data_IF_466817937113
#
_entry.id   IF_466817937113
#
_cell.length_a   1.000
_cell.length_b   1.000
_cell.length_c   1.000
_cell.angle_alpha   90.00
_cell.angle_beta   90.00
_cell.angle_gamma   90.00
#
_symmetry.space_group_name_H-M   'P 1'
#
loop_
_entity.id
_entity.type
_entity.pdbx_description
1 polymer ?
#
# COMPACT_ATOMS: atom_id res chain seq x y z
N UNK A 1 -0.46 22.85 -13.19
CA UNK A 1 0.77 23.05 -13.72
C UNK A 1 0.72 23.36 -15.12
N UNK A 2 0.93 24.20 -15.93
CA UNK A 2 1.42 24.45 -17.13
C UNK A 2 2.54 24.76 -18.20
N UNK A 3 2.52 25.15 -19.22
CA UNK A 3 3.44 25.56 -19.71
C UNK A 3 3.96 27.22 -20.34
N UNK A 4 4.94 28.03 -20.38
CA UNK A 4 4.80 29.41 -20.97
C UNK A 4 6.49 29.77 -21.14
N UNK A 5 6.88 29.96 -22.04
CA UNK A 5 7.97 30.30 -22.32
C UNK A 5 9.38 29.26 -22.06
N UNK A 6 9.32 28.34 -22.39
CA UNK A 6 9.84 27.16 -21.94
C UNK A 6 10.15 26.63 -20.29
N UNK A 7 9.56 26.90 -19.62
CA UNK A 7 9.09 27.18 -17.79
C UNK A 7 8.04 26.29 -17.85
N UNK A 8 7.93 25.90 -16.63
CA UNK A 8 6.80 25.15 -16.13
C UNK A 8 6.11 26.17 -15.18
N UNK A 9 4.97 26.12 -15.25
CA UNK A 9 4.25 27.78 -14.07
C UNK A 9 3.46 26.82 -13.01
N UNK A 10 3.74 26.78 -11.52
CA UNK A 10 3.10 26.28 -10.98
C UNK A 10 1.94 26.78 -10.86
N UNK A 11 0.47 27.11 -10.18
CA UNK A 11 -0.35 27.64 -9.43
C UNK A 11 -0.55 27.50 -8.36
N UNK A 12 -0.20 28.31 -7.18
CA UNK A 12 -0.13 28.12 -6.35
C UNK A 12 -1.57 28.58 -5.40
N UNK A 13 -2.23 27.59 -4.75
CA UNK A 13 -4.08 28.29 -4.37
C UNK A 13 -3.34 28.21 -2.62
N UNK A 14 -3.66 29.70 -1.96
CA UNK A 14 -3.83 29.93 -0.19
C UNK A 14 -5.10 29.06 -0.31
N UNK A 15 -5.09 28.20 0.94
CA UNK A 15 -6.06 27.29 1.15
C UNK A 15 -7.18 28.36 2.03
N UNK A 16 -6.27 29.37 2.83
CA UNK A 16 -7.21 30.34 3.84
C UNK A 16 -8.05 31.47 2.90
N UNK A 17 -6.98 32.13 1.99
CA UNK A 17 -7.56 33.47 1.16
C UNK A 17 -8.55 33.35 0.01
N UNK A 18 -8.13 32.22 -0.24
CA UNK A 18 -8.09 31.48 -1.82
C UNK A 18 -7.19 32.18 -3.29
N UNK A 19 -6.51 32.99 -2.75
CA UNK A 19 -5.53 33.94 -3.31
C UNK A 19 -4.53 32.90 -4.31
N UNK A 20 -4.40 32.98 -5.53
CA UNK A 20 -3.52 32.24 -6.69
C UNK A 20 -2.17 33.01 -6.68
N UNK A 21 -1.01 32.28 -6.81
CA UNK A 21 -0.02 32.88 -7.26
C UNK A 21 0.76 31.92 -8.01
N UNK A 22 1.79 32.55 -9.21
CA UNK A 22 1.93 32.03 -10.49
C UNK A 22 3.40 31.72 -9.74
N UNK A 23 4.09 30.53 -10.57
CA UNK A 23 5.72 30.53 -10.06
C UNK A 23 6.10 29.67 -11.21
N UNK A 24 7.42 30.97 -11.43
CA UNK A 24 7.93 29.92 -13.10
C UNK A 24 9.63 29.28 -12.64
N UNK A 25 9.54 27.73 -12.82
CA UNK A 25 10.16 27.15 -12.40
C UNK A 25 10.77 26.03 -13.50
N UNK A 26 11.59 25.27 -13.28
CA UNK A 26 12.24 24.36 -14.57
C UNK A 26 12.00 22.95 -14.13
N UNK A 27 11.24 22.56 -12.65
CA UNK A 27 10.62 21.24 -12.89
C UNK A 27 9.69 21.50 -11.39
N UNK A 28 8.19 21.10 -11.38
CA UNK A 28 7.53 20.54 -10.78
C UNK A 28 7.48 19.27 -9.79
N UNK A 29 8.00 19.04 -8.89
CA UNK A 29 7.98 17.51 -8.48
C UNK A 29 6.89 17.19 -7.11
N UNK A 30 5.70 16.78 -7.42
CA UNK A 30 4.49 16.40 -6.68
C UNK A 30 4.83 15.19 -5.90
N UNK A 31 4.75 15.60 -4.60
CA UNK A 31 4.62 14.11 -3.75
C UNK A 31 3.53 14.40 -2.96
N UNK A 32 2.19 13.41 -3.08
CA UNK A 32 1.38 13.60 -2.84
C UNK A 32 0.76 12.87 -2.27
N UNK A 33 1.27 11.29 -1.42
CA UNK A 33 2.12 10.30 -0.98
C UNK A 33 1.32 9.18 -1.91
N UNK A 34 1.08 8.06 -2.15
CA UNK A 34 0.98 7.09 -2.53
C UNK A 34 -0.31 6.50 -1.93
N UNK A 35 -0.84 5.03 -3.17
CA UNK A 35 -1.86 4.96 -3.27
C UNK A 35 -1.64 3.27 -3.46
N UNK A 36 -2.59 2.57 -2.11
CA UNK A 36 -2.01 1.48 -2.75
C UNK A 36 -2.21 0.51 -3.94
N UNK A 37 -1.53 -0.20 -4.33
CA UNK A 37 -2.03 -1.28 -5.73
C UNK A 37 -2.85 -2.76 -5.44
N UNK A 38 -3.72 -2.52 -4.66
CA UNK A 38 -4.53 -3.42 -4.42
C UNK A 38 -5.90 -4.52 -5.07
N UNK A 39 -5.76 -3.94 -7.21
CA UNK A 39 -6.53 -4.18 -7.54
C UNK A 39 -6.47 -5.80 -7.72
N UNK A 40 -5.34 -6.29 -7.87
CA UNK A 40 -5.42 -7.84 -7.78
C UNK A 40 -5.70 -8.18 -6.32
N UNK A 41 -5.46 -8.15 -5.33
CA UNK A 41 -5.83 -8.70 -3.73
C UNK A 41 -7.17 -8.24 -4.06
N UNK A 42 -7.95 -7.48 -4.34
CA UNK A 42 -9.25 -7.24 -4.51
C UNK A 42 -10.10 -8.33 -5.21
N UNK A 43 -9.70 -8.94 -6.54
CA UNK A 43 -9.91 -9.18 -7.41
C UNK A 43 -9.73 -10.79 -6.83
N UNK A 44 -8.55 -11.35 -6.27
CA UNK A 44 -8.20 -12.36 -5.55
C UNK A 44 -8.92 -12.60 -4.21
N UNK A 45 -9.28 -11.67 -3.66
CA UNK A 45 -9.94 -11.63 -2.10
C UNK A 45 -11.32 -12.72 -2.04
N UNK A 46 -12.00 -13.01 -3.07
CA UNK A 46 -13.06 -13.58 -3.05
C UNK A 46 -13.06 -15.13 -3.26
N UNK A 47 -11.90 -15.48 -4.06
CA UNK A 47 -11.67 -16.82 -4.57
C UNK A 47 -10.62 -17.43 -2.99
N UNK A 48 -10.38 -16.78 -2.57
CA UNK A 48 -8.72 -17.13 -1.19
C UNK A 48 -9.65 -18.31 -0.20
N UNK A 49 -8.68 -18.98 0.29
CA UNK A 49 -9.38 -19.84 1.25
C UNK A 49 -9.78 -18.88 2.61
N UNK A 50 -8.95 -18.20 3.10
CA UNK A 50 -8.39 -17.33 4.19
C UNK A 50 -9.53 -15.87 4.21
N UNK A 51 -9.98 -15.57 2.95
CA UNK A 51 -11.17 -14.53 2.34
C UNK A 51 -10.15 -12.78 2.92
N UNK A 52 -8.25 -13.32 2.91
CA UNK A 52 -7.64 -12.24 2.91
C UNK A 52 -7.56 -12.18 4.67
N UNK A 53 -8.54 -12.89 5.69
CA UNK A 53 -8.51 -12.54 7.19
C UNK A 53 -7.15 -12.92 7.59
N UNK A 54 -6.65 -12.00 8.72
CA UNK A 54 -5.33 -12.43 9.49
C UNK A 54 -5.55 -12.54 10.98
N UNK A 55 -5.06 -13.27 11.20
CA UNK A 55 -5.02 -13.53 12.84
C UNK A 55 -3.95 -12.39 13.34
N UNK A 56 -4.78 -11.21 13.57
CA UNK A 56 -3.49 -10.03 13.95
C UNK A 56 -2.58 -10.31 15.89
N UNK A 57 -3.53 -11.22 16.42
CA UNK A 57 -3.12 -11.96 17.74
C UNK A 57 -1.77 -12.70 17.74
N UNK A 58 -2.21 -13.73 16.58
CA UNK A 58 -0.79 -14.84 16.23
C UNK A 58 0.16 -14.19 15.64
N UNK A 59 -0.01 -13.58 14.54
CA UNK A 59 0.92 -12.52 13.93
C UNK A 59 1.61 -11.67 14.38
N UNK A 60 1.69 -10.86 15.51
CA UNK A 60 2.06 -10.64 17.00
C UNK A 60 3.21 -11.46 17.42
N UNK A 61 2.37 -12.52 17.85
CA UNK A 61 3.16 -13.46 18.77
C UNK A 61 3.64 -14.38 18.02
N UNK A 62 3.94 -13.97 16.78
CA UNK A 62 5.38 -14.90 15.89
C UNK A 62 4.37 -16.36 15.86
N UNK A 63 3.60 -16.19 15.86
CA UNK A 63 2.63 -17.72 15.63
C UNK A 63 2.14 -17.98 14.07
N UNK A 64 2.35 -19.33 13.88
CA UNK A 64 1.94 -19.26 12.33
C UNK A 64 0.22 -18.58 12.53
N UNK A 65 -0.45 -18.68 11.25
CA UNK A 65 -1.81 -18.32 11.09
C UNK A 65 -2.44 -19.42 10.67
N UNK A 66 -3.99 -19.46 11.62
CA UNK A 66 -4.76 -21.26 11.25
C UNK A 66 -4.62 -21.09 10.10
N UNK A 67 -4.68 -20.31 9.21
CA UNK A 67 -5.36 -20.90 7.92
C UNK A 67 -4.38 -21.84 7.04
N UNK A 68 -2.80 -21.59 7.75
CA UNK A 68 -1.64 -22.18 7.11
C UNK A 68 -2.00 -24.04 7.32
N UNK A 69 -3.16 -24.23 8.31
CA UNK A 69 -2.81 -26.04 8.67
C UNK A 69 -4.06 -25.72 7.31
N UNK A 70 -4.71 -25.24 6.57
CA UNK A 70 -5.71 -25.60 5.42
C UNK A 70 -5.02 -26.51 4.37
N UNK A 71 -5.68 -27.52 4.05
CA UNK A 71 -5.20 -28.44 2.72
C UNK A 71 -5.12 -27.57 1.46
N UNK A 72 -4.22 -27.37 0.44
CA UNK A 72 -4.28 -26.57 -0.47
C UNK A 72 -4.09 -27.34 -1.58
N UNK A 73 -4.70 -27.62 -2.58
CA UNK A 73 -4.70 -28.15 -3.32
C UNK A 73 -5.57 -27.97 -4.67
N UNK A 74 -5.98 -28.01 -6.38
CA UNK A 74 -6.79 -27.52 -6.87
C UNK A 74 -6.89 -26.39 -7.52
N UNK A 75 -5.23 -25.52 -7.31
CA UNK A 75 -6.11 -24.24 -7.41
C UNK A 75 -6.47 -23.08 -6.05
N UNK A 76 -6.94 -24.18 -4.93
CA UNK A 76 -6.87 -23.17 -3.47
C UNK A 76 -5.86 -22.31 -3.46
N UNK A 77 -5.96 -21.38 -2.60
CA UNK A 77 -4.94 -20.74 -2.43
C UNK A 77 -5.18 -19.88 -0.89
N UNK A 78 -4.47 -19.38 -0.10
CA UNK A 78 -4.35 -18.19 0.86
C UNK A 78 -3.82 -16.98 0.50
N UNK A 79 -4.88 -15.82 1.26
CA UNK A 79 -4.35 -14.32 0.06
C UNK A 79 -4.01 -13.69 1.89
N UNK A 80 -2.76 -12.94 1.75
CA UNK A 80 -2.38 -11.93 2.50
C UNK A 80 -1.72 -10.42 1.88
N UNK A 81 -2.30 -9.55 2.49
CA UNK A 81 -1.32 -8.09 2.65
C UNK A 81 -0.04 -8.00 3.36
N UNK A 82 0.64 -7.61 2.64
CA UNK A 82 1.66 -6.85 3.52
C UNK A 82 2.77 -6.05 2.80
N UNK A 83 3.29 -5.07 3.57
CA UNK A 83 3.91 -4.20 2.99
C UNK A 83 3.26 -2.63 3.07
N UNK A 84 3.37 -1.60 1.99
CA UNK A 84 2.51 -0.29 2.07
C UNK A 84 1.63 -0.64 1.58
N UNK A 85 0.96 -1.81 1.37
CA UNK A 85 -0.77 -1.73 1.67
C UNK A 85 -1.32 -1.74 2.79
N UNK A 86 -0.13 -2.23 3.70
CA UNK A 86 -0.73 -2.00 5.54
C UNK A 86 0.32 -1.11 6.58
N UNK A 87 1.31 -1.57 6.07
CA UNK A 87 2.48 -0.61 6.89
C UNK A 87 2.81 0.50 6.17
N UNK A 88 2.49 1.19 5.60
CA UNK A 88 2.51 2.12 4.44
C UNK A 88 3.92 3.50 4.79
N UNK A 89 5.07 3.54 3.94
CA UNK A 89 5.94 4.38 4.23
C UNK A 89 6.57 4.15 5.36
N UNK A 90 6.57 2.74 5.84
CA UNK A 90 7.16 1.86 7.25
C UNK A 90 8.33 1.05 6.89
N UNK A 91 9.13 0.77 6.69
CA UNK A 91 10.35 -0.34 5.83
C UNK A 91 10.26 -1.51 7.15
N UNK A 92 10.78 -1.00 8.30
CA UNK A 92 10.77 -2.33 9.42
C UNK A 92 8.95 -2.92 9.57
N UNK A 93 8.31 -2.43 9.24
CA UNK A 93 6.69 -2.34 9.16
C UNK A 93 6.58 -3.43 8.07
N UNK A 94 6.73 -3.15 7.05
CA UNK A 94 6.65 -4.09 5.61
C UNK A 94 8.17 -5.11 5.77
N UNK A 95 8.84 -4.85 6.14
CA UNK A 95 9.88 -6.32 5.97
C UNK A 95 9.13 -7.41 7.42
N UNK A 96 8.95 -6.96 9.40
CA UNK A 96 8.42 -7.58 9.82
C UNK A 96 7.33 -8.20 9.67
N UNK A 97 6.01 -7.49 8.75
CA UNK A 97 4.58 -8.15 8.73
C UNK A 97 4.90 -9.47 7.48
N UNK A 98 5.94 -9.38 6.06
CA UNK A 98 6.23 -10.62 5.77
C UNK A 98 7.05 -11.48 6.37
N UNK A 99 7.90 -11.01 7.37
CA UNK A 99 8.54 -12.10 7.89
C UNK A 99 7.53 -13.03 9.29
N UNK A 100 6.46 -12.57 9.88
CA UNK A 100 5.28 -13.28 10.55
C UNK A 100 4.96 -13.88 9.84
N UNK A 101 4.43 -13.65 8.94
CA UNK A 101 3.90 -14.61 8.04
C UNK A 101 4.65 -15.99 7.30
N UNK A 102 6.23 -15.43 6.77
CA UNK A 102 6.51 -16.70 6.39
C UNK A 102 7.79 -16.86 6.81
N UNK A 103 7.89 -17.01 7.94
CA UNK A 103 9.25 -17.54 9.30
C UNK A 103 9.05 -19.02 9.52
N UNK A 104 7.64 -18.90 10.26
CA UNK A 104 7.61 -20.43 11.23
C UNK A 104 6.11 -20.63 10.48
N UNK A 105 6.17 -22.27 9.99
CA UNK A 105 5.08 -22.90 9.47
C UNK A 105 5.27 -24.37 10.16
#
# INVERSE_FOLDING_TARGET
VYEEDGKKIAVIRNEYTEEQEERAVDQVVIENGSTPNDQLYWALKPESVNRGQVDVHKLFASEPQPCLSEELGNGRFLLFRVGDCISMHNIHGAIYDALRLCKDF
#
